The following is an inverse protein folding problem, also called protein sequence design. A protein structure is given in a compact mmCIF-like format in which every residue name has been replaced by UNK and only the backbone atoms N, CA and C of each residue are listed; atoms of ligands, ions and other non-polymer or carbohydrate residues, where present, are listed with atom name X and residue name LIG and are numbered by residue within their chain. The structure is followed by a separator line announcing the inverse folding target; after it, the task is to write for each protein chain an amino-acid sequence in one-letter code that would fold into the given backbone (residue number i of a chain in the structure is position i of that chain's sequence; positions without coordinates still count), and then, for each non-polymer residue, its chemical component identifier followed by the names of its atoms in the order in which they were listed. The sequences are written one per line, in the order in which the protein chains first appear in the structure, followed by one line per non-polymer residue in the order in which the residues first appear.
data_IF_217767242799
#
_entry.id   IF_217767242799
#
_cell.length_a   1.000
_cell.length_b   1.000
_cell.length_c   1.000
_cell.angle_alpha   90.00
_cell.angle_beta   90.00
_cell.angle_gamma   90.00
#
_symmetry.space_group_name_H-M   'P 1'
#
loop_
_entity.id
_entity.type
_entity.pdbx_description
1 polymer ?
#
# COMPACT_ATOMS: atom_id res chain seq x y z
N UNK A 1 4.85 2.92 0.92
CA UNK A 1 3.77 2.30 0.05
C UNK A 1 2.60 3.18 -0.23
N UNK A 2 2.00 4.13 0.58
CA UNK A 2 0.76 4.98 0.14
C UNK A 2 1.18 5.90 -1.31
N UNK A 3 2.42 6.90 -0.72
CA UNK A 3 3.10 8.13 -1.44
C UNK A 3 3.46 7.07 -2.19
N UNK A 4 4.58 5.80 -2.59
CA UNK A 4 4.79 5.71 -3.79
C UNK A 4 3.98 4.97 -4.64
N UNK A 5 2.33 4.51 -4.19
CA UNK A 5 1.57 4.52 -5.21
C UNK A 5 1.20 5.43 -5.91
N UNK A 6 1.07 6.88 -5.14
CA UNK A 6 0.47 8.11 -5.04
C UNK A 6 1.78 8.44 -6.37
N UNK A 7 2.58 8.61 -5.74
CA UNK A 7 3.92 9.17 -7.76
C UNK A 7 4.00 8.11 -8.54
N UNK A 8 3.91 6.84 -8.62
CA UNK A 8 3.38 6.46 -9.74
C UNK A 8 1.86 6.46 -10.36
N UNK A 9 0.59 6.85 -9.62
CA UNK A 9 -0.27 7.30 -10.24
C UNK A 9 0.05 9.15 -10.99
N UNK A 10 0.38 9.88 -10.20
CA UNK A 10 0.74 11.19 -10.48
C UNK A 10 1.91 11.13 -12.00
N UNK A 11 2.92 10.36 -11.78
CA UNK A 11 3.74 10.15 -13.10
C UNK A 11 2.82 10.03 -14.47
N UNK A 12 1.86 9.33 -14.15
CA UNK A 12 0.37 9.16 -15.35
C UNK A 12 -0.70 9.99 -15.33
N UNK A 13 -0.44 11.04 -14.70
CA UNK A 13 -1.94 12.54 -14.61
C UNK A 13 -3.07 11.24 -14.17
N UNK A 14 -2.71 10.59 -13.25
CA UNK A 14 -3.68 9.72 -12.35
C UNK A 14 -4.02 10.64 -10.88
N UNK A 15 -5.29 11.33 -11.00
CA UNK A 15 -5.49 12.15 -9.43
C UNK A 15 -6.02 11.10 -8.93
N UNK A 16 -5.65 11.39 -7.63
CA UNK A 16 -5.92 10.60 -6.05
C UNK A 16 -6.04 11.31 -5.05
N UNK A 17 -7.71 11.58 -4.09
CA UNK A 17 -7.54 12.41 -3.38
C UNK A 17 -7.71 11.56 -1.77
N UNK A 18 -7.99 10.41 -1.93
CA UNK A 18 -7.96 9.46 -0.85
C UNK A 18 -7.43 8.34 -0.50
N UNK A 19 -6.82 7.42 0.24
CA UNK A 19 -6.43 6.50 0.59
C UNK A 19 -7.21 4.93 -0.11
N UNK A 20 -8.73 5.31 -0.08
CA UNK A 20 -9.08 4.24 -1.09
C UNK A 20 -9.45 4.31 -2.32
N UNK A 21 -8.88 5.83 -2.44
CA UNK A 21 -8.78 6.22 -3.74
C UNK A 21 -7.30 5.69 -4.48
N UNK A 22 -6.99 5.31 -3.96
CA UNK A 22 -5.64 4.52 -3.81
C UNK A 22 -5.54 3.31 -4.30
N UNK A 23 -6.44 2.62 -3.19
CA UNK A 23 -6.33 1.62 -2.93
C UNK A 23 -7.39 0.82 -4.46
N UNK A 24 -8.41 1.83 -4.68
CA UNK A 24 -9.22 1.05 -6.30
C UNK A 24 -8.46 1.25 -7.11
N UNK A 25 -7.70 2.41 -7.52
CA UNK A 25 -6.86 2.29 -8.38
C UNK A 25 -6.05 1.55 -9.02
N UNK A 26 -5.44 0.60 -7.56
CA UNK A 26 -4.09 -0.36 -7.62
C UNK A 26 -5.16 -1.15 -8.14
N UNK A 27 -6.06 -1.91 -7.37
CA UNK A 27 -7.37 -2.75 -7.87
C UNK A 27 -7.44 -3.25 -9.42
N UNK A 28 -7.61 -1.41 -10.38
CA UNK A 28 -7.46 -2.14 -11.24
C UNK A 28 -6.04 -2.07 -12.14
N UNK A 29 -5.14 -1.59 -11.57
CA UNK A 29 -3.81 -2.42 -12.01
C UNK A 29 -3.59 -3.70 -11.79
N UNK A 30 -3.87 -4.33 -10.38
CA UNK A 30 -4.03 -5.81 -10.80
C UNK A 30 -4.53 -6.30 -11.76
N UNK A 31 -5.85 -6.48 -12.07
CA UNK A 31 -7.07 -7.04 -12.83
C UNK A 31 -6.15 -6.34 -13.96
N UNK A 32 -5.49 -5.67 -14.59
CA UNK A 32 -4.46 -5.87 -15.67
C UNK A 32 -3.46 -6.09 -16.11
N UNK A 33 -2.79 -6.84 -14.81
CA UNK A 33 -1.75 -7.47 -14.79
C UNK A 33 -0.22 -6.56 -14.58
N UNK A 34 -0.34 -5.16 -14.29
CA UNK A 34 0.40 -4.12 -14.13
C UNK A 34 0.94 -4.50 -12.80
N UNK A 35 0.44 -4.79 -11.75
CA UNK A 35 0.66 -4.57 -10.43
C UNK A 35 0.52 -6.20 -9.85
N UNK A 36 1.28 -6.99 -8.93
CA UNK A 36 1.03 -7.78 -8.09
C UNK A 36 -0.24 -8.06 -7.38
N UNK A 37 -1.17 -9.12 -6.76
CA UNK A 37 -2.02 -8.92 -6.33
C UNK A 37 -1.39 -8.80 -4.70
N UNK A 38 0.20 -9.83 -4.60
CA UNK A 38 0.61 -9.48 -3.22
C UNK A 38 0.80 -8.85 -2.97
N UNK A 39 1.22 -7.58 -3.27
CA UNK A 39 1.67 -6.57 -2.77
C UNK A 39 0.53 -5.40 -2.81
N UNK A 40 -0.59 -5.87 -4.07
CA UNK A 40 -1.77 -5.01 -3.61
C UNK A 40 -2.15 -5.50 -2.01
N UNK A 41 -1.84 -6.45 -1.56
CA UNK A 41 -2.75 -7.00 -0.16
C UNK A 41 -1.73 -6.37 0.66
N UNK A 42 -0.72 -6.17 0.13
CA UNK A 42 0.43 -5.34 1.52
C UNK A 42 -0.33 -4.26 1.59
N UNK A 43 -0.61 -3.17 0.78
CA UNK A 43 -1.24 -2.21 1.56
C UNK A 43 -2.31 -1.97 1.88
N UNK A 44 -3.41 -3.15 1.39
CA UNK A 44 -4.58 -2.74 1.95
C UNK A 44 -4.88 -3.65 3.60
N UNK A 45 -3.79 -4.56 4.06
CA UNK A 45 -3.57 -4.66 5.52
C UNK A 45 -2.57 -3.52 5.94
N UNK A 46 -1.83 -3.05 5.75
CA UNK A 46 -1.40 -2.10 6.42
C UNK A 46 -1.88 -1.02 6.48
N UNK A 47 -2.96 -0.75 5.88
CA UNK A 47 -4.07 0.39 5.90
C UNK A 47 -4.72 0.07 6.97
N UNK A 48 -5.34 -0.96 7.17
CA UNK A 48 -5.82 -1.41 8.43
C UNK A 48 -5.03 -1.27 9.43
N UNK A 49 -3.86 -1.87 9.64
CA UNK A 49 -3.31 -1.89 10.88
C UNK A 49 -2.88 -0.58 11.13
N UNK A 50 -2.33 0.29 10.39
CA UNK A 50 -2.10 1.98 10.19
C UNK A 50 -3.44 2.63 11.07
N UNK A 51 -4.50 2.11 10.31
CA UNK A 51 -5.83 2.75 11.37
C UNK A 51 -5.80 2.61 12.64
N UNK A 52 -5.86 1.28 13.22
CA UNK A 52 -5.62 0.39 14.14
C UNK A 52 -4.66 1.41 15.28
N UNK A 53 -3.14 1.42 14.78
CA UNK A 53 -1.97 2.07 15.29
C UNK A 53 -2.21 3.88 15.67
N UNK A 54 -3.36 3.83 15.18
CA UNK A 54 -3.52 6.10 15.39
C UNK A 54 -5.05 5.84 15.81
N UNK A 55 -5.98 5.29 16.44
CA UNK A 55 -6.96 4.95 16.71
C UNK A 55 -7.90 4.09 17.85
N UNK A 56 -7.29 3.05 17.49
CA UNK A 56 -7.45 2.42 18.54
C UNK A 56 -6.76 2.33 19.87
N UNK A 57 -6.68 2.51 20.81
CA UNK A 57 -5.86 3.02 22.27
C UNK A 57 -5.63 1.62 22.93
N UNK A 58 -6.26 0.80 22.69
CA UNK A 58 -5.99 -0.57 22.90
C UNK A 58 -4.82 -1.88 22.52
N UNK A 59 -4.85 -1.16 20.74
CA UNK A 59 -4.05 -1.93 20.01
C UNK A 59 -2.34 -2.10 20.73
N UNK A 60 -2.28 -3.54 20.66
CA UNK A 60 -0.88 -3.34 21.38
C UNK A 60 -0.40 -4.32 19.87
N UNK A 61 1.00 -3.90 19.37
CA UNK A 61 1.48 -4.42 18.26
C UNK A 61 3.43 -4.80 18.45
N UNK A 62 3.34 -6.27 18.24
CA UNK A 62 4.77 -7.11 18.32
C UNK A 62 5.52 -6.59 17.78
N UNK A 63 6.72 -6.63 17.89
CA UNK A 63 8.07 -6.58 16.95
C UNK A 63 7.78 -7.27 15.58
N UNK A 64 7.90 -8.24 15.27
CA UNK A 64 7.42 -9.39 14.73
C UNK A 64 6.42 -8.98 13.26
N UNK A 65 5.62 -8.12 14.01
CA UNK A 65 4.77 -7.77 13.43
C UNK A 65 4.99 -6.50 12.33
N UNK A 66 5.58 -5.76 13.01
CA UNK A 66 6.09 -4.14 12.97
C UNK A 66 7.66 -4.61 11.66
N UNK A 67 8.07 -5.81 12.09
CA UNK A 67 9.01 -5.67 10.64
C UNK A 67 8.48 -6.71 9.96
N UNK A 68 7.50 -7.03 9.69
CA UNK A 68 6.33 -8.40 8.62
C UNK A 68 6.49 -6.71 7.71
N UNK A 69 5.39 -6.15 8.14
CA UNK A 69 4.95 -4.78 7.58
C UNK A 69 5.82 -3.51 6.93
N UNK A 70 7.39 -3.17 8.09
CA UNK A 70 8.31 -3.05 6.93
C UNK A 70 8.68 -3.62 5.79
N UNK A 71 8.88 -4.88 6.35
CA UNK A 71 9.08 -6.01 4.79
C UNK A 71 8.49 -6.01 3.39
N UNK A 72 7.17 -6.03 4.03
CA UNK A 72 6.11 -5.76 3.00
C UNK A 72 5.86 -4.44 2.47
N UNK A 73 6.01 -3.46 3.39
CA UNK A 73 6.50 -2.38 3.10
C UNK A 73 7.79 -1.80 1.55
N UNK A 74 8.56 -2.35 2.05
CA UNK A 74 9.85 -2.67 0.78
C UNK A 74 9.73 -3.11 -0.50
N UNK A 75 9.21 -4.84 -0.38
CA UNK A 75 8.72 -5.46 -1.66
C UNK A 75 7.83 -4.84 -2.47
N UNK A 76 6.42 -3.83 -1.89
CA UNK A 76 5.77 -3.07 -2.19
C UNK A 76 6.63 -1.69 -3.00
N UNK A 77 7.59 -0.93 -2.73
CA UNK A 77 8.08 -0.38 -3.13
C UNK A 77 8.94 -0.64 -4.27
N UNK A 78 9.73 -1.47 -4.09
CA UNK A 78 10.60 -2.05 -5.12
C UNK A 78 9.48 -2.55 -6.48
N UNK A 79 8.37 -2.90 -6.41
CA UNK A 79 7.35 -3.72 -7.20
C UNK A 79 7.07 -1.89 -8.24
N UNK A 80 6.74 -1.38 -7.60
CA UNK A 80 6.05 0.44 -7.69
C UNK A 80 6.98 0.84 -8.40
N UNK A 81 8.78 0.70 -8.25
CA UNK A 81 9.72 1.25 -8.95
C UNK A 81 10.05 0.61 -9.87
N UNK A 82 10.00 -0.72 -9.94
CA UNK A 82 9.71 -1.58 -11.54
C UNK A 82 9.06 -1.23 -12.21
N UNK A 83 7.16 -0.91 -11.95
CA UNK A 83 6.71 -0.44 -12.82
C UNK A 83 6.41 1.27 -13.16
N UNK A 84 7.30 1.81 -12.73
CA UNK A 84 7.35 2.98 -12.41
C UNK A 84 7.47 4.29 -13.74
#
# INVERSE_FOLDING_TARGET
MHSSAMAYFNKRNIYTKTHDGVLRKLSKCVKKGVFSRKCYGYLYDARDIRNKSSYDFSAVFSRELAEEIICNAEEFIQEIESIL
#
